data_IF_483263249393
#
_entry.id   IF_483263249393
#
_cell.length_a   1.000
_cell.length_b   1.000
_cell.length_c   1.000
_cell.angle_alpha   90.00
_cell.angle_beta   90.00
_cell.angle_gamma   90.00
#
_symmetry.space_group_name_H-M   'P 1'
#
loop_
_entity.id
_entity.type
_entity.pdbx_description
1 polymer ?
#
# COMPACT_ATOMS: atom_id res chain seq x y z
N UNK A 1 37.52 0.04 13.74
CA UNK A 1 36.66 0.28 14.43
C UNK A 1 36.79 -0.77 15.40
N UNK A 2 36.32 -0.65 16.34
CA UNK A 2 36.05 -1.42 17.75
C UNK A 2 34.67 -1.65 17.48
N UNK A 3 34.39 -3.16 17.41
CA UNK A 3 32.95 -3.90 17.33
C UNK A 3 32.11 -3.75 18.90
N UNK A 4 32.51 -2.80 19.50
CA UNK A 4 31.39 -2.58 20.60
C UNK A 4 31.31 -0.85 19.93
N UNK A 5 31.81 -0.26 19.36
CA UNK A 5 31.19 0.90 18.99
C UNK A 5 30.75 1.17 17.78
N UNK A 6 30.41 -0.30 16.83
CA UNK A 6 29.45 -0.58 15.99
C UNK A 6 28.48 -0.65 16.14
N UNK A 7 28.50 -1.32 17.20
CA UNK A 7 27.14 -1.95 17.79
C UNK A 7 25.97 -0.63 17.94
N UNK A 8 26.65 -0.38 19.00
CA UNK A 8 26.68 1.02 19.51
C UNK A 8 25.80 2.05 18.45
N UNK A 9 26.47 2.38 17.41
CA UNK A 9 26.14 2.92 16.18
C UNK A 9 24.78 2.42 15.50
N UNK A 10 25.01 1.33 15.15
CA UNK A 10 23.33 0.73 14.70
C UNK A 10 22.48 0.61 15.39
N UNK A 11 22.47 0.96 17.28
CA UNK A 11 21.43 0.76 17.61
C UNK A 11 20.59 2.18 17.60
N UNK A 12 21.71 3.40 17.82
CA UNK A 12 20.99 4.81 17.88
C UNK A 12 20.77 5.07 15.95
N UNK A 13 20.91 4.42 15.20
CA UNK A 13 20.55 4.53 13.91
C UNK A 13 19.08 4.16 14.14
N UNK A 14 19.18 2.86 14.54
CA UNK A 14 17.65 2.32 14.45
C UNK A 14 16.35 2.94 14.98
N UNK A 15 16.74 3.92 16.22
CA UNK A 15 15.94 4.27 17.08
C UNK A 15 15.64 5.51 16.35
N UNK A 16 16.70 6.18 15.68
CA UNK A 16 16.31 7.24 14.97
C UNK A 16 15.69 7.21 13.58
N UNK A 17 15.59 5.63 12.71
CA UNK A 17 14.95 5.18 12.10
C UNK A 17 13.77 5.46 12.50
N UNK A 18 13.60 4.53 13.68
CA UNK A 18 11.89 4.51 14.08
C UNK A 18 11.22 5.69 14.68
N UNK A 19 11.82 5.98 15.62
CA UNK A 19 11.18 6.74 16.62
C UNK A 19 10.92 8.13 16.19
N UNK A 20 12.22 9.07 14.94
CA UNK A 20 12.44 10.19 14.98
C UNK A 20 11.84 11.01 13.65
N UNK A 21 11.30 11.53 13.28
CA UNK A 21 10.74 12.11 12.09
C UNK A 21 11.63 12.71 11.15
N UNK A 22 12.03 12.35 10.28
CA UNK A 22 12.59 12.93 8.73
C UNK A 22 12.72 14.16 9.09
N UNK A 23 12.24 15.24 9.32
CA UNK A 23 12.45 16.68 9.38
C UNK A 23 13.15 16.65 10.82
N UNK A 24 12.69 16.22 11.92
CA UNK A 24 13.22 16.74 13.17
C UNK A 24 14.85 15.64 13.06
N UNK A 25 15.41 15.26 12.82
CA UNK A 25 16.58 14.45 11.83
C UNK A 25 17.20 15.31 11.46
N UNK A 26 16.63 15.72 9.91
CA UNK A 26 17.54 16.87 9.35
C UNK A 26 17.69 18.37 10.74
N UNK A 27 16.80 18.89 11.27
CA UNK A 27 16.99 19.57 12.02
C UNK A 27 18.01 19.75 13.20
N UNK A 28 18.21 18.14 13.92
CA UNK A 28 19.38 18.30 14.44
C UNK A 28 20.84 17.87 14.02
N UNK A 29 20.89 17.57 12.74
CA UNK A 29 22.23 17.20 12.03
C UNK A 29 22.34 19.15 11.84
N UNK A 30 21.23 19.79 11.44
CA UNK A 30 21.94 21.17 10.43
C UNK A 30 21.85 22.45 11.33
N UNK A 31 21.44 22.52 12.61
CA UNK A 31 21.95 22.69 13.83
C UNK A 31 22.59 22.78 14.66
N UNK A 32 24.14 23.28 14.48
CA UNK A 32 24.99 22.90 15.27
C UNK A 32 24.54 23.08 16.78
N UNK A 33 23.82 23.94 17.26
CA UNK A 33 23.55 23.64 19.03
C UNK A 33 22.84 22.80 19.41
N UNK A 34 21.81 22.38 18.36
CA UNK A 34 20.76 21.01 18.75
C UNK A 34 22.16 19.75 18.78
N UNK A 35 22.74 19.84 17.51
CA UNK A 35 24.09 18.64 17.72
C UNK A 35 25.03 18.58 19.19
N UNK A 36 24.97 19.97 19.22
CA UNK A 36 26.63 19.89 20.16
C UNK A 36 25.54 19.51 21.50
N UNK A 37 24.43 20.18 21.67
CA UNK A 37 23.75 20.17 23.10
C UNK A 37 23.28 18.13 23.27
N UNK A 38 23.16 17.51 22.04
CA UNK A 38 22.36 15.98 22.05
C UNK A 38 24.08 15.20 22.30
N UNK A 39 25.05 15.73 21.76
CA UNK A 39 26.34 15.20 22.06
C UNK A 39 26.90 15.02 23.51
N UNK A 40 26.56 16.23 24.11
CA UNK A 40 27.05 16.59 25.39
C UNK A 40 25.76 16.12 26.59
N UNK A 41 24.36 15.64 26.21
CA UNK A 41 23.29 14.91 26.87
C UNK A 41 23.65 13.57 26.36
N UNK A 42 24.22 13.03 25.64
CA UNK A 42 24.22 11.44 25.75
C UNK A 42 26.06 11.45 26.25
N UNK A 43 27.11 11.84 26.61
CA UNK A 43 28.19 12.37 26.76
C UNK A 43 28.68 11.17 26.03
N UNK A 44 29.09 11.59 24.97
CA UNK A 44 29.75 10.85 23.73
C UNK A 44 31.10 11.35 23.04
N UNK A 45 31.58 10.55 23.39
CA UNK A 45 32.91 10.94 23.13
C UNK A 45 33.22 11.31 21.55
N UNK A 46 34.42 12.40 21.26
CA UNK A 46 33.93 13.79 19.62
C UNK A 46 34.09 12.09 18.87
N UNK A 47 35.25 11.29 18.55
CA UNK A 47 34.94 10.43 17.38
C UNK A 47 34.06 9.59 17.32
N UNK A 48 33.26 9.27 18.39
CA UNK A 48 32.49 8.38 17.97
C UNK A 48 30.82 9.53 17.80
N UNK A 49 30.89 10.70 18.04
CA UNK A 49 29.86 11.41 17.86
C UNK A 49 30.32 11.84 16.70
N UNK A 50 31.10 12.10 16.11
CA UNK A 50 31.41 12.22 14.35
C UNK A 50 31.21 11.41 13.71
N UNK A 51 31.43 10.06 13.99
CA UNK A 51 31.09 8.67 13.02
C UNK A 51 29.54 8.76 12.96
N UNK A 52 29.09 9.02 14.32
CA UNK A 52 27.61 8.54 14.87
C UNK A 52 26.79 9.44 13.51
N UNK A 53 27.31 11.15 13.59
CA UNK A 53 26.92 12.29 12.53
C UNK A 53 26.90 11.94 11.39
N UNK A 54 28.22 11.39 10.60
CA UNK A 54 27.91 10.94 9.51
C UNK A 54 26.95 10.06 9.09
N UNK A 55 27.11 8.58 9.78
CA UNK A 55 25.68 7.84 9.84
C UNK A 55 24.52 8.26 10.04
N UNK A 56 24.27 9.45 10.85
CA UNK A 56 22.83 10.08 10.58
C UNK A 56 22.89 10.63 9.22
N UNK A 57 23.81 11.46 8.86
CA UNK A 57 22.87 12.23 7.60
C UNK A 57 23.01 11.12 6.50
N UNK A 58 23.83 9.77 6.32
CA UNK A 58 23.35 8.87 5.18
C UNK A 58 21.98 8.18 5.56
N UNK A 59 21.59 7.83 6.81
CA UNK A 59 20.12 8.04 7.27
C UNK A 59 19.09 8.98 6.66
N UNK A 60 19.33 10.21 7.05
CA UNK A 60 18.63 11.51 6.38
C UNK A 60 18.61 11.14 4.96
N UNK A 61 19.94 11.26 4.19
CA UNK A 61 19.65 11.06 2.78
C UNK A 61 18.49 9.74 2.69
N UNK A 62 19.10 8.60 2.72
CA UNK A 62 18.26 7.87 2.54
C UNK A 62 16.70 7.72 2.66
N UNK A 63 16.31 8.26 3.88
CA UNK A 63 14.81 8.75 4.20
C UNK A 63 14.45 9.72 3.09
N UNK A 64 14.82 10.25 2.77
CA UNK A 64 14.68 11.96 1.70
C UNK A 64 13.91 11.11 0.36
N UNK A 65 15.11 9.85 -0.05
CA UNK A 65 15.10 9.19 -0.99
C UNK A 65 14.10 8.46 -1.11
N UNK A 66 13.37 7.86 -0.35
CA UNK A 66 12.44 6.86 -0.53
C UNK A 66 11.71 7.14 0.02
N UNK A 67 10.99 8.58 0.32
CA UNK A 67 9.66 9.32 0.36
C UNK A 67 9.40 9.74 -1.08
N UNK A 68 10.48 10.40 -1.85
CA UNK A 68 10.53 10.82 -2.91
C UNK A 68 9.65 9.60 -4.12
N UNK A 69 10.81 8.67 -3.95
CA UNK A 69 9.98 7.37 -3.84
C UNK A 69 8.80 6.89 -4.19
N UNK A 70 8.52 7.07 -3.30
CA UNK A 70 7.36 6.40 -2.67
C UNK A 70 5.76 7.43 -3.27
N UNK A 71 6.11 8.60 -2.89
CA UNK A 71 5.57 9.81 -3.43
C UNK A 71 5.34 9.32 -5.23
N UNK A 72 6.65 9.21 -6.10
CA UNK A 72 5.99 9.29 -7.27
C UNK A 72 5.74 8.14 -7.48
N UNK A 73 5.77 6.71 -7.03
CA UNK A 73 4.88 5.51 -7.54
C UNK A 73 3.25 5.72 -7.03
N UNK A 74 3.13 6.43 -5.53
CA UNK A 74 1.49 7.05 -5.79
C UNK A 74 0.99 7.32 -6.47
N UNK A 75 1.38 8.79 -7.04
CA UNK A 75 1.44 9.54 -7.79
C UNK A 75 0.83 8.54 -9.90
N UNK A 76 2.03 7.58 -9.78
CA UNK A 76 1.82 6.65 -11.11
C UNK A 76 0.83 6.22 -11.00
N UNK A 77 0.30 5.51 -10.09
CA UNK A 77 -0.43 4.39 -9.53
C UNK A 77 -2.00 5.49 -9.72
N UNK A 78 -1.95 6.53 -9.26
CA UNK A 78 -3.23 7.26 -8.92
C UNK A 78 -3.85 7.87 -10.40
N UNK A 79 -2.69 8.17 -11.21
CA UNK A 79 -2.88 8.49 -12.76
C UNK A 79 -3.30 7.10 -13.50
N UNK A 80 -2.80 6.33 -13.60
CA UNK A 80 -3.37 4.68 -14.25
C UNK A 80 -4.36 4.67 -13.99
N UNK A 81 -5.03 4.73 -12.45
CA UNK A 81 -6.08 4.50 -11.71
C UNK A 81 -7.11 5.12 -12.21
N UNK A 82 -6.76 6.84 -12.49
CA UNK A 82 -7.98 7.70 -13.23
C UNK A 82 -7.89 7.59 -14.56
N UNK A 83 -6.81 6.80 -15.61
CA UNK A 83 -7.25 6.85 -16.59
C UNK A 83 -7.71 5.69 -16.86
N UNK A 84 -7.27 4.40 -16.67
CA UNK A 84 -7.87 3.26 -16.99
C UNK A 84 -9.15 2.32 -16.22
N UNK A 85 -9.46 2.43 -15.12
CA UNK A 85 -10.54 2.40 -14.00
C UNK A 85 -11.43 3.12 -14.31
N UNK A 86 -12.17 4.04 -15.70
CA UNK A 86 -13.37 4.33 -15.55
C UNK A 86 -13.70 3.18 -17.02
N UNK A 87 -12.82 2.36 -17.89
CA UNK A 87 -13.01 1.82 -18.82
C UNK A 87 -13.32 0.56 -18.33
N UNK A 88 -12.54 0.12 -17.53
CA UNK A 88 -12.55 -0.90 -16.80
C UNK A 88 -13.89 -1.33 -15.66
N UNK A 89 -14.45 -0.19 -15.19
CA UNK A 89 -15.65 -0.41 -14.76
C UNK A 89 -16.71 -0.79 -15.94
N UNK A 90 -16.57 0.57 -16.80
CA UNK A 90 -17.42 0.00 -17.94
C UNK A 90 -17.51 -1.26 -18.30
N UNK A 91 -17.06 -1.57 -18.82
CA UNK A 91 -16.88 -3.08 -19.17
C UNK A 91 -17.22 -4.15 -17.94
N UNK A 92 -16.94 -4.30 -16.96
CA UNK A 92 -17.50 -5.25 -15.83
C UNK A 92 -18.96 -5.18 -15.89
N UNK A 93 -19.48 -3.86 -15.57
CA UNK A 93 -20.79 -3.60 -15.36
C UNK A 93 -21.62 -3.96 -16.96
N UNK A 94 -21.21 -3.89 -17.70
CA UNK A 94 -21.52 -4.69 -19.37
C UNK A 94 -21.53 -6.05 -19.04
N UNK A 95 -20.49 -6.95 -18.41
CA UNK A 95 -20.68 -8.44 -18.83
C UNK A 95 -21.49 -8.69 -17.14
N UNK A 96 -21.40 -7.88 -16.39
CA UNK A 96 -22.35 -8.13 -15.57
C UNK A 96 -23.91 -7.63 -15.93
N UNK A 97 -23.88 -7.03 -16.76
CA UNK A 97 -25.70 -6.89 -17.44
C UNK A 97 -25.89 -8.38 -18.18
N UNK A 98 -24.72 -8.63 -19.28
CA UNK A 98 -24.90 -9.55 -19.77
C UNK A 98 -25.02 -11.02 -19.23
N UNK A 99 -24.57 -11.38 -18.51
CA UNK A 99 -24.92 -12.59 -17.33
C UNK A 99 -26.26 -12.50 -16.41
N UNK A 100 -26.33 -11.30 -16.37
CA UNK A 100 -28.34 -10.85 -15.60
C UNK A 100 -29.11 -11.30 -16.66
N UNK A 101 -28.99 -10.83 -18.03
CA UNK A 101 -29.53 -10.87 -19.01
C UNK A 101 -29.78 -13.20 -19.42
N UNK A 102 -28.86 -13.46 -19.54
CA UNK A 102 -28.46 -15.10 -19.82
C UNK A 102 -29.03 -15.58 -18.50
N UNK A 103 -29.12 -14.95 -17.46
CA UNK A 103 -30.03 -16.02 -16.46
C UNK A 103 -31.09 -15.84 -16.54
N UNK A 104 -31.83 -14.27 -16.76
CA UNK A 104 -33.52 -14.34 -17.20
C UNK A 104 -33.96 -15.58 -17.86
N UNK A 105 -33.20 -15.19 -19.51
CA UNK A 105 -33.61 -16.15 -20.47
C UNK A 105 -33.53 -17.76 -19.91
N UNK A 106 -32.61 -18.31 -19.07
CA UNK A 106 -32.91 -19.95 -18.76
C UNK A 106 -33.62 -19.90 -17.78
N UNK A 107 -34.17 -18.74 -16.94
CA UNK A 107 -35.22 -19.11 -16.02
C UNK A 107 -36.75 -19.19 -17.15
N UNK A 108 -36.91 -17.95 -17.99
CA UNK A 108 -38.06 -18.29 -19.03
C UNK A 108 -38.17 -19.34 -19.26
N UNK A 109 -36.95 -19.72 -20.05
CA UNK A 109 -37.17 -21.38 -21.13
C UNK A 109 -37.50 -22.20 -19.51
N UNK A 110 -36.54 -22.54 -18.57
CA UNK A 110 -37.14 -23.68 -17.41
C UNK A 110 -38.54 -23.19 -17.12
N UNK A 111 -39.54 -22.37 -17.22
CA UNK A 111 -40.71 -21.95 -17.07
C UNK A 111 -41.32 -22.05 -17.42
N UNK A 112 -40.90 -21.96 -19.32
CA UNK A 112 -41.86 -22.17 -20.11
C UNK A 112 -41.83 -23.71 -20.22
N UNK A 113 -40.84 -24.89 -20.46
CA UNK A 113 -40.69 -26.28 -20.07
C UNK A 113 -41.59 -26.62 -19.39
N UNK A 114 -41.39 -26.37 -18.05
CA UNK A 114 -42.53 -26.57 -16.69
C UNK A 114 -43.93 -26.32 -17.39
N UNK A 115 -44.02 -25.46 -17.98
CA UNK A 115 -45.76 -25.12 -17.80
C UNK A 115 -46.39 -26.48 -19.12
N UNK A 116 -45.20 -26.67 -20.14
CA UNK A 116 -45.82 -27.58 -21.26
C UNK A 116 -45.72 -28.67 -20.56
N UNK A 117 -45.09 -29.49 -19.84
CA UNK A 117 -45.57 -30.31 -18.98
C UNK A 117 -45.98 -30.79 -18.30
N UNK A 118 -46.48 -29.90 -17.42
CA UNK A 118 -47.62 -30.23 -16.67
C UNK A 118 -49.08 -30.23 -17.74
N UNK A 119 -48.97 -29.30 -19.17
CA UNK A 119 -50.26 -29.23 -19.63
C UNK A 119 -50.82 -30.39 -20.40
N UNK A 120 -49.24 -31.25 -20.89
CA UNK A 120 -49.19 -31.87 -21.48
C UNK A 120 -49.63 -33.68 -20.26
N UNK A 121 -48.98 -33.82 -19.00
CA UNK A 121 -49.55 -34.14 -18.41
C UNK A 121 -51.08 -34.75 -17.60
N UNK A 122 -51.53 -33.18 -17.73
CA UNK A 122 -53.32 -33.07 -17.50
C UNK A 122 -54.29 -33.87 -19.27
N UNK A 123 -53.56 -33.47 -19.95
CA UNK A 123 -54.25 -33.46 -20.98
C UNK A 123 -54.07 -35.29 -21.42
N UNK A 124 -53.17 -35.98 -20.89
CA UNK A 124 -53.12 -37.08 -21.06
C UNK A 124 -53.74 -37.75 -19.97
N UNK A 125 -54.14 -37.99 -18.79
CA UNK A 125 -55.16 -38.24 -17.92
C UNK A 125 -56.54 -37.97 -18.07
N UNK A 126 -56.98 -37.40 -19.12
CA UNK A 126 -58.69 -37.30 -19.14
C UNK A 126 -59.35 -38.44 -20.27
N UNK A 127 -58.89 -39.36 -20.74
CA UNK A 127 -58.63 -40.47 -21.36
C UNK A 127 -59.04 -41.61 -20.18
N UNK A 128 -60.50 -41.82 -20.36
CA UNK A 128 -61.13 -42.99 -19.72
C UNK A 128 -60.77 -45.05 -19.74
#
# INVERSE_FOLDING_TARGET
MNPESSIFIEDYLKYFQDQVSRENLLQLLTDDEAWNGFVAAAELPRDEADELRKALNKLASHMVMKDKNRHDKDQQHRQWFLKEFPRLKRELEDHIRKLRALAEEVEQVHRGTTIANVVSNSVGTTSG
#
